data_IF_654156457889
#
_entry.id   IF_654156457889
#
_cell.length_a   1.000
_cell.length_b   1.000
_cell.length_c   1.000
_cell.angle_alpha   90.00
_cell.angle_beta   90.00
_cell.angle_gamma   90.00
#
_symmetry.space_group_name_H-M   'P 1'
#
loop_
_entity.id
_entity.type
_entity.pdbx_description
1 polymer ?
#
# COMPACT_ATOMS: atom_id res chain seq x y z
N UNK A 1 -4.05 -7.13 -13.57
CA UNK A 1 -3.81 -7.82 -12.33
C UNK A 1 -5.22 -8.09 -11.70
N UNK A 2 -5.37 -8.39 -10.79
CA UNK A 2 -6.50 -9.52 -10.43
C UNK A 2 -7.29 -8.32 -9.66
N UNK A 3 -6.31 -7.37 -9.09
CA UNK A 3 -7.34 -6.03 -8.68
C UNK A 3 -7.75 -4.85 -9.48
N UNK A 4 -7.39 -5.38 -10.83
CA UNK A 4 -8.31 -4.61 -11.87
C UNK A 4 -9.55 -5.42 -12.48
N UNK A 5 -9.46 -6.72 -12.17
CA UNK A 5 -10.69 -7.02 -12.43
C UNK A 5 -11.61 -7.30 -11.23
N UNK A 6 -11.36 -6.75 -10.01
CA UNK A 6 -11.92 -6.67 -9.03
C UNK A 6 -12.97 -5.60 -8.93
N UNK A 7 -13.94 -5.51 -8.95
CA UNK A 7 -15.06 -4.21 -8.81
C UNK A 7 -15.88 -3.90 -7.21
N UNK A 8 -15.37 -5.01 -6.60
CA UNK A 8 -15.62 -4.82 -5.22
C UNK A 8 -15.55 -2.87 -5.01
N UNK A 9 -16.83 -2.39 -4.50
CA UNK A 9 -16.79 -0.98 -4.18
C UNK A 9 -15.61 -0.73 -3.02
N UNK A 10 -15.81 -1.29 -1.83
CA UNK A 10 -14.96 -1.79 -0.93
C UNK A 10 -13.64 -2.44 -0.77
N UNK A 11 -12.63 -1.90 -1.26
CA UNK A 11 -11.48 -3.10 -1.44
C UNK A 11 -10.19 -2.94 -0.38
N UNK A 12 -9.63 -4.18 0.24
CA UNK A 12 -8.37 -3.52 1.06
C UNK A 12 -7.37 -4.80 0.54
N UNK A 13 -5.99 -4.21 0.09
CA UNK A 13 -4.90 -5.19 0.04
C UNK A 13 -4.10 -4.80 0.71
N UNK A 14 -3.74 -6.11 1.41
CA UNK A 14 -2.71 -5.95 2.57
C UNK A 14 -1.45 -6.84 2.72
N UNK A 15 -0.25 -6.41 2.92
CA UNK A 15 0.80 -7.61 3.13
C UNK A 15 2.12 -7.52 2.74
N UNK A 16 3.18 -8.33 2.43
CA UNK A 16 4.24 -7.61 2.37
C UNK A 16 4.41 -7.48 0.91
N UNK A 17 4.75 -6.62 0.41
CA UNK A 17 4.61 -6.73 -1.12
C UNK A 17 6.32 -6.91 -1.75
N UNK A 18 7.43 -6.83 -1.09
CA UNK A 18 8.76 -6.96 -1.31
C UNK A 18 8.90 -5.65 -2.12
N UNK A 19 8.39 -4.42 -2.18
CA UNK A 19 8.83 -3.47 -2.92
C UNK A 19 8.29 -2.07 -2.02
N UNK A 20 9.33 -0.87 -2.30
CA UNK A 20 8.86 -0.06 -1.88
C UNK A 20 7.88 0.46 -2.91
N UNK A 21 7.46 1.81 -2.59
CA UNK A 21 5.96 2.60 -2.97
C UNK A 21 6.71 3.30 -4.48
N UNK A 22 8.21 3.10 -4.50
CA UNK A 22 8.54 3.80 -5.91
C UNK A 22 9.10 3.26 -6.93
N UNK A 23 8.51 1.39 -6.41
CA UNK A 23 8.74 0.62 -7.77
C UNK A 23 7.80 0.59 -8.54
N UNK A 24 8.34 0.43 -9.94
CA UNK A 24 7.19 0.37 -11.17
C UNK A 24 6.13 -0.50 -10.91
N UNK A 25 5.95 -1.50 -10.45
CA UNK A 25 5.10 -2.23 -9.79
C UNK A 25 3.91 -1.90 -8.97
N UNK A 26 4.40 -0.74 -8.37
CA UNK A 26 3.20 -0.07 -7.48
C UNK A 26 2.61 0.36 -8.20
N UNK A 27 2.95 1.21 -9.35
CA UNK A 27 2.24 2.16 -10.68
C UNK A 27 0.72 1.86 -10.95
N UNK A 28 0.96 0.65 -11.40
CA UNK A 28 -0.54 -0.47 -11.52
C UNK A 28 -1.64 -0.66 -10.29
N UNK A 29 -1.39 -0.25 -9.18
CA UNK A 29 -1.93 -0.22 -7.60
C UNK A 29 -1.83 1.07 -7.66
N UNK A 30 -1.65 2.20 -7.79
CA UNK A 30 -1.57 3.71 -7.75
C UNK A 30 -2.77 4.23 -8.28
N UNK A 31 -2.95 3.66 -9.22
CA UNK A 31 -3.55 3.84 -10.59
C UNK A 31 -5.34 3.84 -9.76
N UNK A 32 -5.49 2.85 -9.30
CA UNK A 32 -6.38 2.28 -8.63
C UNK A 32 -6.95 2.21 -7.50
N UNK A 33 -5.51 2.26 -6.42
CA UNK A 33 -5.97 2.51 -4.75
C UNK A 33 -5.40 3.45 -4.41
N UNK A 34 -5.12 3.36 -3.36
CA UNK A 34 -4.97 4.70 -2.22
C UNK A 34 -4.13 3.42 -0.97
N UNK A 35 -2.47 4.36 -1.29
CA UNK A 35 -2.03 3.71 -0.05
C UNK A 35 -2.44 4.74 1.49
N UNK A 36 -3.03 4.01 2.65
CA UNK A 36 -3.88 4.04 3.53
C UNK A 36 -2.65 5.37 4.33
N UNK A 37 -1.42 4.91 4.51
CA UNK A 37 -0.36 5.15 5.40
C UNK A 37 -0.11 6.15 4.86
N UNK A 38 0.37 6.71 3.60
CA UNK A 38 0.35 7.80 2.75
C UNK A 38 -0.59 8.69 2.87
N UNK A 39 -1.72 8.20 2.92
CA UNK A 39 -3.28 8.74 2.69
C UNK A 39 -3.06 9.49 4.11
N UNK A 40 -2.72 9.27 5.45
CA UNK A 40 -2.81 9.64 6.56
C UNK A 40 -1.53 10.47 6.65
N UNK A 41 -0.76 10.84 5.92
CA UNK A 41 0.52 11.54 5.85
C UNK A 41 1.66 10.60 7.03
N UNK A 42 1.74 9.09 7.56
CA UNK A 42 1.88 8.64 8.68
C UNK A 42 3.36 8.21 8.43
N UNK A 43 4.11 9.22 7.64
CA UNK A 43 5.84 9.28 7.74
C UNK A 43 5.95 7.79 7.15
N UNK A 44 7.55 7.64 6.70
CA UNK A 44 7.96 6.34 6.84
C UNK A 44 7.38 5.08 6.65
N UNK A 45 7.17 5.04 7.95
CA UNK A 45 6.75 3.82 7.85
C UNK A 45 7.51 1.81 7.75
N UNK A 46 8.98 2.14 8.07
CA UNK A 46 9.87 1.27 7.42
C UNK A 46 9.16 -0.30 8.40
N UNK A 47 9.67 -1.20 7.82
CA UNK A 47 9.46 -2.59 8.32
C UNK A 47 10.37 -3.49 8.29
N UNK A 48 11.34 -3.11 7.32
CA UNK A 48 12.17 -4.03 7.20
C UNK A 48 13.89 -3.53 6.79
N UNK A 49 14.78 -4.07 7.72
CA UNK A 49 15.20 -5.19 8.37
C UNK A 49 14.72 -4.95 9.45
N UNK A 50 13.76 -5.93 10.28
CA UNK A 50 13.00 -6.06 11.55
C UNK A 50 14.28 -5.75 12.47
N UNK A 51 15.40 -5.78 12.49
CA UNK A 51 15.69 -5.52 13.74
C UNK A 51 16.80 -3.99 13.49
N UNK A 52 16.46 -3.32 12.50
CA UNK A 52 17.07 -2.04 11.71
C UNK A 52 16.10 -1.34 10.74
N UNK A 53 14.84 -1.45 11.24
CA UNK A 53 13.76 -0.11 10.15
C UNK A 53 14.30 0.35 9.17
N UNK A 54 14.42 0.19 7.84
CA UNK A 54 15.28 0.97 6.42
C UNK A 54 13.94 1.44 5.90
N UNK A 55 13.78 0.33 5.61
CA UNK A 55 12.78 0.03 3.87
C UNK A 55 11.44 0.02 4.14
N UNK A 56 10.02 0.53 3.55
CA UNK A 56 8.82 -0.16 4.05
C UNK A 56 9.06 -1.69 2.68
N UNK A 57 8.51 -2.61 2.88
CA UNK A 57 8.17 -3.44 1.72
C UNK A 57 6.59 -3.74 2.44
N UNK A 58 5.95 -4.02 3.71
CA UNK A 58 4.67 -4.06 3.95
C UNK A 58 3.96 -2.38 3.90
N UNK A 59 2.21 -3.07 2.96
CA UNK A 59 1.69 -1.89 2.66
C UNK A 59 0.11 -2.46 2.93
N UNK A 60 -0.35 -1.26 3.26
CA UNK A 60 -2.03 -0.70 2.97
C UNK A 60 -2.45 -0.30 2.19
N UNK A 61 -3.07 -1.46 1.00
CA UNK A 61 -3.55 -0.24 -0.03
C UNK A 61 -5.17 -0.68 -0.29
N UNK A 62 -5.98 0.62 -0.59
CA UNK A 62 -7.83 0.80 -0.42
C UNK A 62 -8.10 1.52 -1.18
N UNK A 63 -9.57 0.85 -1.69
CA UNK A 63 -10.41 1.32 -2.45
C UNK A 63 -11.80 1.62 -1.88
N UNK A 64 -12.50 2.68 -2.13
CA UNK A 64 -13.50 2.81 -1.25
C UNK A 64 -13.68 3.26 0.08
N UNK A 65 -12.24 2.82 0.95
CA UNK A 65 -12.52 3.52 2.30
C UNK A 65 -11.63 4.91 2.76
N UNK A 66 -11.98 5.48 3.61
CA UNK A 66 -11.35 6.62 4.35
C UNK A 66 -10.72 6.53 5.42
N UNK A 67 -9.55 6.72 4.86
CA UNK A 67 -7.77 6.18 5.97
C UNK A 67 -8.22 7.19 6.71
N UNK A 68 -8.03 6.35 8.08
CA UNK A 68 -8.23 7.17 9.58
C UNK A 68 -6.36 7.27 10.30
N UNK A 69 -6.25 8.26 11.09
CA UNK A 69 -5.21 8.11 12.10
C UNK A 69 -5.40 7.17 13.29
#
# INVERSE_FOLDING_TARGET
SAVKQEDAEHLIVAGDFNAVQTDRYFKDLDEQLVDSRKAVGGGFGFTWPAQFPAVRLDHIMVRGLDPVY
#
